data_IF_181713920363
#
_entry.id   IF_181713920363
#
_cell.length_a   1.000
_cell.length_b   1.000
_cell.length_c   1.000
_cell.angle_alpha   90.00
_cell.angle_beta   90.00
_cell.angle_gamma   90.00
#
_symmetry.space_group_name_H-M   'P 1'
#
loop_
_entity.id
_entity.type
_entity.pdbx_description
1 polymer ?
#
# COMPACT_ATOMS: atom_id res chain seq x y z
N UNK A 1 -22.35 19.92 -4.51
CA UNK A 1 -21.48 18.96 -4.74
C UNK A 1 -20.74 19.05 -3.44
N UNK A 2 -20.95 17.85 -3.02
CA UNK A 2 -20.24 17.45 -1.45
C UNK A 2 -18.81 17.24 -1.66
N UNK A 3 -17.86 18.60 -0.90
CA UNK A 3 -16.32 18.65 -1.02
C UNK A 3 -15.80 17.50 -0.92
N UNK A 4 -14.46 17.18 -0.80
CA UNK A 4 -13.80 16.68 0.08
C UNK A 4 -13.28 17.85 1.01
N UNK A 5 -13.05 16.71 2.07
CA UNK A 5 -12.91 17.79 3.75
C UNK A 5 -11.08 17.12 4.03
N UNK A 6 -10.54 18.14 4.64
CA UNK A 6 -9.17 17.37 4.99
C UNK A 6 -9.31 18.13 6.80
N UNK A 7 -8.91 17.09 7.34
CA UNK A 7 -8.68 17.33 8.70
C UNK A 7 -7.22 16.74 9.34
N UNK A 8 -6.34 17.46 9.98
CA UNK A 8 -5.64 17.11 10.71
C UNK A 8 -6.02 16.23 11.92
N UNK A 9 -4.79 15.02 11.29
CA UNK A 9 -4.95 13.94 12.82
C UNK A 9 -3.86 13.65 13.43
N UNK A 10 -4.38 14.45 14.42
CA UNK A 10 -2.91 14.56 15.22
C UNK A 10 -2.86 13.44 16.28
N UNK A 11 -3.79 12.47 16.49
CA UNK A 11 -3.70 11.18 16.92
C UNK A 11 -3.00 10.48 15.47
N UNK A 12 -2.90 10.21 14.80
CA UNK A 12 -1.65 9.70 13.78
C UNK A 12 -0.18 10.26 13.22
N UNK A 13 -0.31 11.39 14.30
CA UNK A 13 0.98 11.95 14.48
C UNK A 13 2.74 11.07 14.45
N UNK A 14 3.74 11.19 13.29
CA UNK A 14 4.44 10.12 13.08
C UNK A 14 6.10 10.61 13.68
N UNK A 15 5.21 11.40 14.84
CA UNK A 15 6.76 12.48 15.68
C UNK A 15 7.60 13.23 14.37
N UNK A 16 7.27 13.24 13.52
CA UNK A 16 8.04 14.51 12.10
C UNK A 16 7.56 15.85 12.82
N UNK A 17 7.93 16.97 12.10
CA UNK A 17 7.72 18.14 12.07
C UNK A 17 6.70 18.25 10.79
N UNK A 18 6.35 17.31 10.07
CA UNK A 18 4.89 17.44 9.44
C UNK A 18 3.50 16.90 9.64
N UNK A 19 2.45 17.48 9.72
CA UNK A 19 1.02 17.25 10.08
C UNK A 19 0.59 15.58 9.41
N UNK A 20 -0.08 14.82 10.03
CA UNK A 20 -0.80 13.94 9.47
C UNK A 20 -1.94 14.56 8.85
N UNK A 21 -2.65 14.53 7.56
CA UNK A 21 -3.55 15.09 7.17
C UNK A 21 -4.77 13.43 6.76
N UNK A 22 -6.02 13.70 7.14
CA UNK A 22 -6.32 12.79 6.45
C UNK A 22 -7.87 13.40 5.56
N UNK A 23 -7.82 13.17 4.78
CA UNK A 23 -9.14 13.64 3.62
C UNK A 23 -10.14 12.73 3.55
N UNK A 24 -11.23 12.84 3.87
CA UNK A 24 -12.53 12.69 3.62
C UNK A 24 -13.44 12.79 2.29
N UNK A 25 -13.21 11.85 1.02
CA UNK A 25 -13.89 12.00 -0.11
C UNK A 25 -15.46 11.45 0.08
N UNK A 26 -16.50 12.15 -0.73
CA UNK A 26 -17.86 11.89 -0.06
C UNK A 26 -18.01 10.91 -1.14
N UNK A 27 -17.52 10.56 -2.53
CA UNK A 27 -17.64 9.59 -3.52
C UNK A 27 -16.86 8.62 -4.11
N UNK A 28 -15.72 8.20 -2.69
CA UNK A 28 -15.12 7.26 -2.89
C UNK A 28 -15.83 5.87 -2.97
N UNK A 29 -16.52 5.20 -3.49
CA UNK A 29 -16.73 3.82 -3.24
C UNK A 29 -15.31 3.30 -2.72
N UNK A 30 -15.28 2.74 -1.96
CA UNK A 30 -14.61 2.04 -0.96
C UNK A 30 -13.96 0.84 -1.91
N UNK A 31 -12.66 0.56 -2.39
CA UNK A 31 -12.18 -0.78 -3.18
C UNK A 31 -12.62 -1.76 -2.37
N UNK A 32 -13.50 -3.06 -2.82
CA UNK A 32 -13.64 -4.01 -1.73
C UNK A 32 -12.59 -4.16 -1.34
N UNK A 33 -12.30 -4.23 -0.52
CA UNK A 33 -11.10 -4.63 0.73
C UNK A 33 -10.97 -6.44 0.07
N UNK A 34 -9.96 -6.49 -0.53
CA UNK A 34 -9.88 -8.26 -0.95
C UNK A 34 -10.12 -9.36 0.67
N UNK A 35 -10.40 -9.91 0.97
CA UNK A 35 -10.64 -10.61 1.77
C UNK A 35 -9.43 -11.34 2.46
N UNK A 36 -8.64 -10.56 3.20
CA UNK A 36 -7.40 -11.84 3.56
C UNK A 36 -8.00 -13.17 3.41
N UNK A 37 -6.51 -13.68 3.26
CA UNK A 37 -6.97 -15.47 3.10
C UNK A 37 -7.40 -15.74 4.03
N UNK A 38 -8.16 -16.43 4.94
CA UNK A 38 -8.83 -16.99 6.02
C UNK A 38 -7.88 -17.59 6.48
N UNK A 39 -8.03 -17.83 7.97
CA UNK A 39 -6.62 -18.73 8.75
C UNK A 39 -7.86 -19.55 10.18
N UNK A 40 -7.71 -20.85 10.49
CA UNK A 40 -7.77 -21.62 11.10
C UNK A 40 -6.69 -22.09 12.13
N UNK A 41 -6.88 -21.42 13.12
CA UNK A 41 -5.65 -21.73 13.84
C UNK A 41 -5.54 -21.90 14.87
N UNK A 42 -6.04 -21.80 15.80
CA UNK A 42 -6.68 -22.07 16.86
C UNK A 42 -7.40 -23.37 17.03
N UNK A 43 -6.81 -23.85 18.17
CA UNK A 43 -8.10 -25.40 18.70
C UNK A 43 -9.75 -24.89 18.92
N UNK A 44 -9.46 -23.83 19.49
CA UNK A 44 -11.02 -23.31 19.52
C UNK A 44 -11.88 -22.76 17.90
N UNK A 45 -11.17 -22.31 17.16
CA UNK A 45 -11.35 -22.43 16.18
C UNK A 45 -11.73 -23.69 14.70
N UNK A 46 -10.36 -24.33 15.35
CA UNK A 46 -10.48 -25.71 14.29
C UNK A 46 -11.72 -26.94 14.67
N UNK A 47 -11.82 -26.86 16.34
CA UNK A 47 -13.24 -27.39 16.68
C UNK A 47 -14.32 -26.80 16.51
N UNK A 48 -15.11 -25.50 16.17
CA UNK A 48 -15.76 -24.82 16.10
C UNK A 48 -16.06 -25.23 14.06
N UNK A 49 -14.73 -25.22 13.73
CA UNK A 49 -15.18 -25.55 12.07
C UNK A 49 -15.23 -26.82 11.37
N UNK A 50 -14.67 -27.99 12.40
CA UNK A 50 -14.91 -29.73 12.43
C UNK A 50 -17.03 -29.63 12.43
N UNK A 51 -17.42 -28.84 13.81
CA UNK A 51 -18.25 -28.63 13.98
C UNK A 51 -19.41 -28.19 13.01
N UNK A 52 -19.56 -27.34 12.45
CA UNK A 52 -20.30 -26.74 11.07
C UNK A 52 -20.07 -27.74 9.80
N UNK A 53 -18.76 -28.63 9.62
CA UNK A 53 -18.52 -29.22 8.47
C UNK A 53 -19.38 -30.39 9.00
N UNK A 54 -19.34 -31.05 9.70
CA UNK A 54 -19.99 -32.24 10.30
C UNK A 54 -21.67 -31.91 10.16
N UNK A 55 -22.36 -30.78 10.58
CA UNK A 55 -23.64 -30.49 10.20
C UNK A 55 -23.76 -30.41 8.82
N UNK A 56 -23.38 -29.67 7.95
CA UNK A 56 -23.22 -29.34 6.56
C UNK A 56 -23.03 -30.99 5.65
N UNK A 57 -22.68 -31.13 6.26
CA UNK A 57 -21.70 -32.96 5.29
C UNK A 57 -22.92 -33.60 5.30
N UNK A 58 -23.75 -33.47 6.34
CA UNK A 58 -25.62 -33.95 6.57
C UNK A 58 -26.44 -33.68 4.95
N UNK A 59 -26.13 -32.49 4.91
CA UNK A 59 -26.98 -31.92 3.53
C UNK A 59 -26.53 -32.64 2.36
N UNK A 60 -25.51 -32.93 1.99
CA UNK A 60 -25.12 -33.18 1.05
C UNK A 60 -24.99 -34.68 0.48
N UNK A 61 -25.90 -34.58 -0.88
CA UNK A 61 -26.20 -36.14 -1.56
C UNK A 61 -24.61 -36.57 -1.95
N UNK A 62 -24.91 -38.19 -1.37
CA UNK A 62 -24.06 -39.24 -0.93
C UNK A 62 -24.10 -39.86 -2.77
N UNK A 63 -24.62 -39.72 -3.39
CA UNK A 63 -24.71 -40.44 -5.29
C UNK A 63 -24.51 -39.29 -6.32
N UNK A 64 -23.63 -38.94 -6.87
CA UNK A 64 -23.20 -38.54 -8.19
C UNK A 64 -22.99 -39.81 -9.15
N UNK A 65 -23.53 -40.41 -10.19
CA UNK A 65 -23.05 -40.94 -11.58
C UNK A 65 -22.51 -40.51 -12.30
N UNK A 66 -22.90 -39.22 -12.74
CA UNK A 66 -23.17 -38.30 -14.23
C UNK A 66 -21.64 -37.71 -13.95
N UNK A 67 -20.86 -37.32 -14.81
CA UNK A 67 -20.03 -36.21 -14.30
C UNK A 67 -20.23 -34.82 -13.64
N UNK A 68 -21.83 -34.19 -14.17
CA UNK A 68 -22.29 -33.32 -13.87
C UNK A 68 -22.49 -33.29 -12.61
N UNK A 69 -22.92 -34.24 -12.16
CA UNK A 69 -23.34 -34.71 -10.57
C UNK A 69 -22.22 -34.49 -9.84
N UNK A 70 -21.00 -34.90 -10.40
CA UNK A 70 -19.81 -34.93 -9.11
C UNK A 70 -19.02 -33.51 -9.56
N UNK A 71 -19.31 -32.76 -10.79
CA UNK A 71 -19.10 -31.24 -10.32
C UNK A 71 -19.63 -30.36 -9.76
N UNK A 72 -21.42 -30.58 -9.35
CA UNK A 72 -21.84 -30.13 -8.70
C UNK A 72 -21.83 -30.75 -7.15
N UNK A 73 -21.45 -31.95 -6.62
CA UNK A 73 -21.14 -32.24 -5.66
C UNK A 73 -19.89 -31.34 -5.23
N UNK A 74 -18.21 -31.73 -6.21
CA UNK A 74 -17.69 -30.77 -5.58
C UNK A 74 -17.53 -29.49 -5.72
N UNK A 75 -18.37 -28.89 -6.22
CA UNK A 75 -18.91 -27.20 -5.45
C UNK A 75 -19.81 -27.31 -4.42
N UNK A 76 -20.45 -28.27 -3.82
CA UNK A 76 -20.85 -28.07 -2.83
C UNK A 76 -20.00 -28.46 -1.44
N UNK A 77 -19.39 -29.17 -1.78
CA UNK A 77 -18.26 -29.38 -1.01
C UNK A 77 -16.96 -28.15 -0.48
N UNK A 78 -16.73 -28.03 -2.08
CA UNK A 78 -16.17 -26.45 -1.81
C UNK A 78 -16.62 -25.13 -0.89
N UNK A 79 -18.33 -25.10 -1.23
CA UNK A 79 -18.87 -24.08 -0.91
C UNK A 79 -19.06 -24.44 0.75
N UNK A 80 -19.39 -25.39 0.97
CA UNK A 80 -19.08 -26.13 2.70
C UNK A 80 -18.04 -25.79 3.44
N UNK A 81 -16.88 -26.03 3.13
CA UNK A 81 -15.75 -26.19 3.61
C UNK A 81 -15.43 -24.27 3.21
N UNK A 82 -15.60 -23.97 2.30
CA UNK A 82 -15.51 -22.13 2.35
C UNK A 82 -15.96 -21.70 3.21
N UNK A 83 -17.48 -22.07 3.30
CA UNK A 83 -18.32 -21.55 4.42
C UNK A 83 -18.01 -21.78 6.40
N UNK A 84 -17.54 -22.94 6.40
CA UNK A 84 -17.52 -23.16 7.16
C UNK A 84 -15.93 -22.13 7.82
N UNK A 85 -15.32 -22.75 6.95
CA UNK A 85 -13.84 -21.99 7.45
C UNK A 85 -13.99 -20.31 7.57
N UNK A 86 -14.85 -19.18 6.96
CA UNK A 86 -15.80 -18.33 7.01
C UNK A 86 -15.93 -17.83 8.46
N UNK A 87 -17.28 -19.16 8.94
CA UNK A 87 -18.08 -18.90 9.96
C UNK A 87 -17.22 -19.02 11.67
N UNK A 88 -16.16 -19.90 11.16
CA UNK A 88 -15.31 -20.43 12.58
C UNK A 88 -14.07 -19.37 12.37
N UNK A 89 -13.34 -19.40 11.14
CA UNK A 89 -12.11 -18.55 10.91
C UNK A 89 -12.08 -17.27 11.21
N UNK A 90 -11.14 -16.17 11.11
CA UNK A 90 -10.72 -15.15 10.98
C UNK A 90 -9.79 -14.82 9.84
N UNK A 91 -10.06 -13.58 9.27
CA UNK A 91 -9.61 -12.99 8.00
C UNK A 91 -7.82 -13.19 8.51
N UNK A 92 -7.03 -13.29 7.65
CA UNK A 92 -5.59 -13.18 7.85
C UNK A 92 -5.25 -11.38 7.32
N UNK A 93 -5.45 -11.27 8.68
CA UNK A 93 -4.82 -9.31 8.65
C UNK A 93 -3.03 -9.44 8.24
N UNK A 94 -2.68 -8.60 7.35
CA UNK A 94 -1.41 -9.02 6.53
C UNK A 94 -0.78 -7.59 7.81
N UNK A 95 -1.03 -7.57 9.35
CA UNK A 95 -0.17 -7.06 9.70
C UNK A 95 1.16 -6.89 10.05
N UNK A 96 1.77 -5.96 9.62
CA UNK A 96 3.75 -5.94 10.15
C UNK A 96 3.91 -6.61 11.24
N UNK A 97 4.78 -7.36 10.90
CA UNK A 97 5.43 -8.00 12.23
C UNK A 97 5.87 -6.84 13.13
N UNK A 98 4.97 -6.00 14.92
CA UNK A 98 6.31 -5.26 15.35
C UNK A 98 7.65 -5.13 15.07
N UNK A 99 8.39 -4.65 15.14
CA UNK A 99 9.76 -4.49 15.37
C UNK A 99 10.23 -4.86 16.29
N UNK A 100 11.41 -5.88 16.21
CA UNK A 100 11.91 -6.74 17.09
C UNK A 100 12.67 -6.08 18.20
N UNK A 101 13.20 -4.91 17.97
CA UNK A 101 13.68 -4.06 19.46
C UNK A 101 12.45 -3.25 20.19
N UNK A 102 11.11 -3.38 19.44
CA UNK A 102 10.08 -2.92 20.47
C UNK A 102 9.38 -3.67 21.76
N UNK A 103 9.78 -3.04 22.78
CA UNK A 103 9.26 -3.59 23.91
C UNK A 103 8.37 -3.11 24.46
N UNK A 104 8.03 -3.71 25.53
CA UNK A 104 6.51 -3.26 26.77
C UNK A 104 7.30 -1.81 27.30
N UNK A 105 8.24 -1.24 27.32
CA UNK A 105 8.92 -0.31 27.44
C UNK A 105 8.63 1.00 26.81
N UNK A 106 8.30 0.52 25.57
CA UNK A 106 8.64 1.64 24.51
C UNK A 106 6.75 2.00 23.78
N UNK A 107 5.81 0.26 24.45
CA UNK A 107 4.21 0.94 24.40
C UNK A 107 3.92 1.86 24.99
N UNK A 108 4.68 1.18 26.43
CA UNK A 108 3.93 2.79 27.42
C UNK A 108 4.51 4.08 27.20
N UNK A 109 6.00 4.18 26.81
CA UNK A 109 6.27 5.60 26.32
C UNK A 109 5.68 6.13 25.31
N UNK A 110 5.11 5.66 24.64
CA UNK A 110 4.40 5.89 23.12
C UNK A 110 3.04 6.36 23.64
N UNK A 111 2.50 5.68 24.73
CA UNK A 111 0.93 5.74 25.28
C UNK A 111 0.94 7.16 26.31
N UNK A 112 2.35 7.27 27.00
CA UNK A 112 2.49 8.17 27.57
C UNK A 112 2.26 9.40 27.28
N UNK A 113 3.42 9.77 26.05
CA UNK A 113 3.27 10.64 24.89
C UNK A 113 2.43 11.01 24.29
N UNK A 114 1.15 10.22 23.75
CA UNK A 114 0.05 10.00 23.00
C UNK A 114 -0.85 10.84 24.11
N UNK A 115 -0.82 10.73 25.47
CA UNK A 115 -1.59 11.04 26.56
C UNK A 115 -1.34 12.83 26.48
N UNK A 116 -0.06 13.05 26.88
CA UNK A 116 0.31 14.12 27.06
C UNK A 116 0.32 15.25 25.56
N UNK A 117 0.33 14.49 24.54
CA UNK A 117 -0.25 15.21 22.70
C UNK A 117 -1.61 15.57 22.98
N UNK A 118 -2.31 14.55 23.81
CA UNK A 118 -4.03 15.18 23.21
C UNK A 118 -4.29 16.03 24.76
N UNK A 119 -3.92 16.16 25.45
CA UNK A 119 -3.90 17.40 26.17
C UNK A 119 -3.51 18.99 25.54
N UNK A 120 -2.91 18.69 24.53
CA UNK A 120 -1.98 20.12 23.86
C UNK A 120 -2.17 19.84 22.62
N UNK A 121 -3.32 19.81 21.52
CA UNK A 121 -3.52 19.20 20.09
C UNK A 121 -2.87 20.50 19.49
N UNK A 122 -2.83 21.98 19.38
CA UNK A 122 -2.60 22.47 18.79
C UNK A 122 -0.96 23.26 19.49
N UNK A 123 -0.03 24.02 18.39
CA UNK A 123 1.22 24.49 19.19
C UNK A 123 2.32 23.82 20.04
N UNK A 124 2.76 24.99 20.44
CA UNK A 124 4.56 24.38 20.70
C UNK A 124 4.05 24.49 22.11
N UNK A 125 4.00 22.95 22.47
CA UNK A 125 4.18 23.28 23.93
C UNK A 125 5.41 22.30 24.77
N UNK A 126 6.10 23.10 25.86
CA UNK A 126 7.29 22.12 26.22
C UNK A 126 7.11 20.72 26.97
N UNK A 127 5.51 20.54 27.96
CA UNK A 127 5.23 19.18 28.09
C UNK A 127 5.66 18.26 26.62
N UNK A 128 5.16 18.57 25.82
CA UNK A 128 4.58 17.65 24.80
C UNK A 128 6.53 17.60 23.95
N UNK A 129 7.39 18.55 24.22
CA UNK A 129 8.57 18.06 23.59
C UNK A 129 9.17 17.17 25.06
N UNK A 130 9.08 17.25 26.33
CA UNK A 130 9.70 16.53 26.80
C UNK A 130 9.15 15.33 27.06
N UNK A 131 8.03 15.25 26.66
CA UNK A 131 7.18 13.54 26.59
C UNK A 131 7.73 12.91 25.38
N UNK A 132 7.77 13.68 24.09
CA UNK A 132 8.88 13.10 22.88
C UNK A 132 10.11 12.71 22.92
N UNK A 133 10.84 13.57 23.30
CA UNK A 133 12.14 13.52 24.24
C UNK A 133 12.41 12.15 25.11
N UNK A 134 11.86 11.93 25.88
CA UNK A 134 11.47 10.76 26.86
C UNK A 134 11.19 9.34 26.28
N UNK A 135 10.33 9.44 25.28
CA UNK A 135 9.66 8.83 24.67
C UNK A 135 11.01 7.97 23.33
N UNK A 136 11.65 9.04 22.69
CA UNK A 136 12.90 8.70 21.72
C UNK A 136 13.99 8.56 22.65
N UNK A 137 14.24 8.61 24.11
CA UNK A 137 15.25 8.33 24.58
C UNK A 137 14.71 6.60 25.07
N UNK A 138 13.75 5.95 25.33
CA UNK A 138 13.54 4.67 25.70
C UNK A 138 13.52 4.03 24.33
N UNK A 139 13.36 4.52 22.67
CA UNK A 139 13.55 4.14 22.14
C UNK A 139 14.90 3.87 21.65
N UNK A 140 15.47 4.67 21.50
CA UNK A 140 17.07 4.73 21.26
C UNK A 140 17.55 3.65 21.91
N UNK A 141 17.50 3.62 23.69
CA UNK A 141 17.59 2.36 24.94
C UNK A 141 17.27 1.23 23.94
N UNK A 142 16.41 0.97 23.91
CA UNK A 142 15.28 -0.55 23.30
C UNK A 142 16.59 -0.87 22.09
N UNK A 143 16.59 -0.18 21.16
CA UNK A 143 17.21 -0.12 19.86
C UNK A 143 18.65 -0.77 20.13
N UNK A 144 19.02 -0.09 21.35
CA UNK A 144 21.08 -0.26 21.53
C UNK A 144 20.79 -1.53 21.75
N UNK A 145 19.88 -2.13 22.97
CA UNK A 145 19.74 -2.78 23.46
C UNK A 145 19.47 -4.46 22.93
N UNK A 146 18.92 -4.06 21.93
CA UNK A 146 18.23 -5.29 20.94
C UNK A 146 19.58 -5.60 20.19
N UNK A 147 20.30 -4.63 19.46
CA UNK A 147 21.09 -4.52 18.84
C UNK A 147 22.00 -5.36 19.38
N UNK A 148 22.67 -4.53 20.63
CA UNK A 148 24.09 -5.34 21.61
C UNK A 148 23.96 -6.80 21.70
N UNK A 149 22.35 -7.20 22.20
CA UNK A 149 22.01 -8.85 22.67
C UNK A 149 21.80 -9.24 21.46
N UNK A 150 21.68 -9.31 19.92
CA UNK A 150 21.69 -9.80 18.74
C UNK A 150 23.29 -9.87 18.64
N UNK A 151 24.35 -8.97 18.54
CA UNK A 151 25.37 -9.35 18.29
C UNK A 151 26.14 -10.32 19.10
N UNK A 152 26.00 -9.92 20.58
CA UNK A 152 26.24 -10.92 21.60
C UNK A 152 26.26 -12.35 21.11
N UNK A 153 24.51 -12.42 20.70
CA UNK A 153 24.48 -14.07 20.47
C UNK A 153 24.65 -14.87 18.82
N UNK A 154 25.70 -13.89 18.38
CA UNK A 154 26.07 -14.53 17.02
C UNK A 154 27.73 -15.48 17.44
N UNK A 155 27.60 -17.09 17.89
CA UNK A 155 28.23 -17.78 18.09
C UNK A 155 29.06 -18.62 17.10
N UNK A 156 28.83 -18.43 15.62
CA UNK A 156 29.35 -18.41 14.36
C UNK A 156 29.27 -17.90 13.48
N UNK A 157 30.29 -17.82 12.40
CA UNK A 157 30.50 -16.63 11.23
C UNK A 157 29.64 -16.97 10.33
N UNK A 158 28.38 -17.78 9.71
CA UNK A 158 27.57 -18.00 9.34
C UNK A 158 26.46 -17.18 9.94
N UNK A 159 26.25 -17.16 11.20
CA UNK A 159 25.20 -15.96 11.83
C UNK A 159 25.49 -14.61 11.64
N UNK A 160 27.16 -14.18 11.43
CA UNK A 160 27.47 -13.01 11.45
C UNK A 160 27.63 -12.47 9.98
N UNK A 161 27.75 -13.79 9.07
CA UNK A 161 27.13 -13.53 7.06
C UNK A 161 26.04 -13.18 7.15
N UNK A 162 25.08 -13.95 7.66
CA UNK A 162 23.41 -13.42 7.50
C UNK A 162 23.25 -12.41 8.05
N UNK A 163 23.19 -11.64 9.28
CA UNK A 163 23.33 -10.37 9.79
C UNK A 163 23.82 -9.15 8.83
N UNK A 164 25.00 -9.60 8.49
CA UNK A 164 25.52 -8.95 7.42
C UNK A 164 24.98 -8.54 6.08
N UNK A 165 24.25 -9.41 5.96
CA UNK A 165 23.57 -9.33 4.01
C UNK A 165 22.36 -8.84 4.63
N UNK A 166 21.65 -8.70 5.95
CA UNK A 166 20.49 -7.47 6.59
C UNK A 166 21.23 -5.85 6.10
N UNK A 167 22.66 -5.89 6.62
CA UNK A 167 23.09 -4.30 6.36
C UNK A 167 22.87 -3.68 5.11
N UNK A 168 23.46 -5.17 4.21
CA UNK A 168 23.75 -4.87 3.26
C UNK A 168 22.48 -4.30 2.68
N UNK A 169 22.12 -3.02 2.11
CA UNK A 169 21.54 -2.73 1.62
C UNK A 169 21.64 -3.44 -0.08
N UNK A 170 20.26 -3.98 -0.53
CA UNK A 170 20.14 -5.07 -1.74
C UNK A 170 20.43 -4.04 -2.73
N UNK A 171 21.96 -3.82 -3.14
CA UNK A 171 22.53 -2.71 -4.33
C UNK A 171 21.39 -1.72 -5.36
N UNK A 172 21.92 -1.04 -5.08
CA UNK A 172 20.93 0.33 -5.90
C UNK A 172 20.47 -1.16 -7.24
N UNK A 173 19.06 -1.30 -7.49
CA UNK A 173 18.23 -1.65 -8.61
C UNK A 173 19.33 -1.18 -9.94
N UNK A 174 20.21 -1.91 -10.50
CA UNK A 174 20.44 -1.45 -11.49
C UNK A 174 19.36 -1.81 -12.99
N UNK A 175 19.07 -0.92 -13.69
CA UNK A 175 17.64 -1.18 -13.95
C UNK A 175 18.18 -1.96 -15.46
N UNK A 176 17.66 -2.65 -15.96
CA UNK A 176 18.33 -3.77 -17.62
C UNK A 176 18.41 -2.88 -18.34
N UNK A 177 19.94 -3.16 -19.06
CA UNK A 177 20.54 -2.82 -20.03
C UNK A 177 18.98 -2.35 -21.38
N UNK A 178 19.46 -1.00 -21.68
CA UNK A 178 18.17 -0.26 -22.61
C UNK A 178 18.57 -0.81 -23.57
N UNK A 179 17.81 -0.77 -24.69
CA UNK A 179 17.95 -0.95 -26.41
C UNK A 179 17.37 -0.22 -27.25
N UNK A 180 18.07 0.87 -28.04
CA UNK A 180 17.70 2.14 -28.86
C UNK A 180 18.06 1.90 -30.06
N UNK A 181 17.37 1.98 -31.15
CA UNK A 181 17.77 1.67 -32.47
C UNK A 181 19.32 0.45 -33.15
N UNK A 182 19.15 -0.98 -31.89
CA UNK A 182 19.89 -0.98 -31.81
C UNK A 182 21.73 -1.10 -31.08
N UNK A 183 21.61 -0.13 -30.23
CA UNK A 183 22.38 0.23 -29.53
C UNK A 183 22.36 -0.04 -27.88
N UNK A 184 23.05 -0.71 -27.16
CA UNK A 184 22.75 -1.05 -25.71
C UNK A 184 23.24 0.06 -25.13
N UNK A 185 22.49 0.78 -24.00
CA UNK A 185 23.20 1.55 -23.13
C UNK A 185 23.20 0.64 -21.48
N UNK A 186 24.31 0.97 -20.32
CA UNK A 186 24.40 -0.24 -19.52
C UNK A 186 24.59 1.05 -18.47
N UNK A 187 24.71 2.36 -18.49
CA UNK A 187 24.68 3.27 -17.51
C UNK A 187 23.79 3.92 -17.16
N UNK A 188 23.27 4.53 -15.85
CA UNK A 188 21.94 5.35 -15.80
C UNK A 188 21.67 6.80 -16.52
N UNK A 189 22.96 7.35 -16.99
CA UNK A 189 23.26 8.73 -17.30
C UNK A 189 23.41 8.38 -19.22
N UNK A 190 23.56 7.27 -19.37
CA UNK A 190 23.61 7.05 -21.17
C UNK A 190 21.82 6.57 -21.35
N UNK A 191 21.02 5.67 -20.45
CA UNK A 191 19.95 5.40 -20.81
C UNK A 191 19.14 7.04 -20.60
N UNK A 192 19.45 7.67 -19.61
CA UNK A 192 18.59 9.01 -19.77
C UNK A 192 18.91 9.80 -20.80
N UNK A 193 20.13 10.01 -21.60
CA UNK A 193 20.15 10.43 -22.75
C UNK A 193 19.62 9.31 -23.56
N UNK A 194 19.40 8.52 -24.11
CA UNK A 194 18.80 7.83 -25.06
C UNK A 194 17.89 7.61 -24.69
N UNK A 195 16.63 7.93 -24.18
CA UNK A 195 15.77 7.93 -23.85
C UNK A 195 15.04 9.56 -24.24
N UNK A 196 15.91 10.49 -24.02
CA UNK A 196 15.62 11.98 -24.18
C UNK A 196 15.54 12.56 -25.68
N UNK A 197 16.55 11.28 -26.46
CA UNK A 197 17.25 11.34 -27.44
C UNK A 197 15.77 11.02 -28.31
N UNK A 198 15.49 9.70 -27.93
CA UNK A 198 14.46 9.09 -28.85
C UNK A 198 12.86 9.54 -28.47
N UNK A 199 12.70 10.20 -27.19
CA UNK A 199 11.03 10.70 -26.95
C UNK A 199 10.93 11.88 -27.15
N UNK A 200 12.04 13.18 -27.19
CA UNK A 200 11.44 14.44 -26.65
C UNK A 200 12.73 14.83 -28.03
N UNK A 201 13.69 14.64 -28.40
CA UNK A 201 13.98 15.23 -29.60
C UNK A 201 13.79 14.65 -30.79
N UNK A 202 12.71 13.38 -30.85
CA UNK A 202 11.98 13.04 -32.13
C UNK A 202 11.06 13.93 -32.84
N UNK A 203 10.26 14.67 -31.69
CA UNK A 203 9.37 15.83 -32.24
C UNK A 203 9.95 17.07 -32.59
N UNK A 204 10.59 16.93 -33.15
CA UNK A 204 10.67 18.38 -34.47
C UNK A 204 9.94 18.41 -35.27
N UNK A 205 9.89 20.13 -35.31
CA UNK A 205 8.21 20.19 -36.53
C UNK A 205 7.91 19.52 -37.78
N UNK A 206 9.03 19.24 -38.46
CA UNK A 206 8.99 18.22 -39.61
C UNK A 206 8.37 16.96 -39.29
N UNK A 207 7.65 16.32 -37.90
CA UNK A 207 7.33 15.73 -37.99
C UNK A 207 5.44 15.79 -37.76
N UNK A 208 5.43 16.89 -37.97
CA UNK A 208 3.97 17.98 -37.07
C UNK A 208 3.54 18.47 -38.68
N UNK A 209 2.74 17.47 -39.67
CA UNK A 209 2.23 17.70 -40.38
C UNK A 209 3.08 18.26 -41.98
N UNK A 210 2.74 17.50 -43.53
CA UNK A 210 3.66 17.63 -44.62
C UNK A 210 3.54 19.16 -44.87
N UNK A 211 2.50 19.92 -44.78
CA UNK A 211 2.59 20.65 -45.66
C UNK A 211 1.39 21.97 -44.31
N UNK A 212 2.02 22.16 -43.50
CA UNK A 212 1.02 23.49 -42.35
C UNK A 212 0.32 24.75 -43.31
N UNK A 213 1.26 24.72 -44.36
CA UNK A 213 0.29 26.18 -45.47
C UNK A 213 -0.15 25.73 -46.43
N UNK A 214 -0.93 24.24 -46.97
CA UNK A 214 -2.00 23.81 -47.58
C UNK A 214 -2.82 24.85 -47.49
N UNK A 215 -3.13 25.48 -48.67
CA UNK A 215 -4.37 26.18 -48.89
C UNK A 215 -5.89 24.93 -48.63
N UNK A 216 -6.46 25.02 -47.11
CA UNK A 216 -7.43 24.23 -46.93
C UNK A 216 -8.53 25.04 -47.44
N UNK A 217 -9.65 24.66 -48.33
CA UNK A 217 -9.93 25.03 -48.70
C UNK A 217 -12.00 24.43 -48.12
N UNK A 218 -12.36 25.24 -47.01
CA UNK A 218 -13.27 24.91 -45.98
C UNK A 218 -14.24 25.08 -46.75
N UNK A 219 -15.26 23.48 -46.89
CA UNK A 219 -16.41 23.73 -47.43
C UNK A 219 -17.38 24.03 -46.39
N UNK A 220 -17.70 24.77 -45.30
CA UNK A 220 -18.60 24.30 -44.54
C UNK A 220 -18.13 26.19 -44.12
N UNK A 221 -19.13 26.72 -43.64
CA UNK A 221 -19.07 28.24 -43.14
C UNK A 221 -19.56 27.86 -41.88
N UNK A 222 -18.82 28.21 -40.68
CA UNK A 222 -19.88 28.07 -39.43
C UNK A 222 -20.37 29.56 -39.40
N UNK A 223 -22.11 29.44 -39.13
CA UNK A 223 -22.42 30.86 -38.99
C UNK A 223 -21.89 31.26 -37.65
N UNK A 224 -21.01 32.19 -37.76
CA UNK A 224 -20.99 32.92 -35.94
C UNK A 224 -21.91 33.88 -35.56
N UNK A 225 -23.09 33.70 -34.66
CA UNK A 225 -23.93 35.02 -34.64
C UNK A 225 -22.83 36.19 -33.86
N UNK A 226 -23.39 37.10 -34.75
CA UNK A 226 -23.22 38.60 -33.93
C UNK A 226 -23.46 38.92 -32.64
N UNK A 227 -24.31 37.99 -31.84
CA UNK A 227 -24.91 38.28 -30.56
C UNK A 227 -23.99 37.65 -29.80
N UNK A 228 -23.35 38.06 -28.92
CA UNK A 228 -22.68 37.50 -27.73
C UNK A 228 -23.53 37.71 -26.64
N UNK A 229 -24.23 36.43 -25.90
CA UNK A 229 -24.60 36.82 -24.48
C UNK A 229 -23.45 37.89 -23.25
N UNK A 230 -24.64 38.16 -22.52
CA UNK A 230 -23.68 38.83 -20.78
C UNK A 230 -22.83 37.90 -20.35
N UNK A 231 -23.84 36.47 -20.38
CA UNK A 231 -22.84 35.48 -19.43
C UNK A 231 -21.61 34.82 -20.35
N UNK A 232 -21.66 35.10 -21.55
CA UNK A 232 -20.27 34.24 -22.35
C UNK A 232 -19.43 35.35 -22.61
N UNK A 233 -19.50 36.56 -22.14
CA UNK A 233 -18.66 37.44 -22.33
C UNK A 233 -17.82 37.88 -20.57
N UNK A 234 -18.67 37.29 -19.79
CA UNK A 234 -17.98 37.45 -18.28
C UNK A 234 -16.66 36.44 -17.72
N UNK A 235 -16.59 35.24 -18.51
CA UNK A 235 -15.19 34.46 -18.31
C UNK A 235 -14.05 34.91 -19.08
#
# INVERSE_FOLDING_TARGET
MPLAEATVEDHLATSSDHFTLSLTFPDIKATPSQPGKIRVTTEDELKRFVEIVELGATEIPATGSTSKELDELASSLVCLLTSAAKAAGRPARKGGRPAPWWTEECAVAVAAFRAIRRLYPVGFNQDVQIAKRDFHRIVRRAKRQYWRTLIDSFSSSSAVFKAVRWLKSPGAFEPPPLQVDNVVYETQMDKANALRQATLERRTADDDIDTPWASVSASRSIPFSPEISLDEAQD
#
